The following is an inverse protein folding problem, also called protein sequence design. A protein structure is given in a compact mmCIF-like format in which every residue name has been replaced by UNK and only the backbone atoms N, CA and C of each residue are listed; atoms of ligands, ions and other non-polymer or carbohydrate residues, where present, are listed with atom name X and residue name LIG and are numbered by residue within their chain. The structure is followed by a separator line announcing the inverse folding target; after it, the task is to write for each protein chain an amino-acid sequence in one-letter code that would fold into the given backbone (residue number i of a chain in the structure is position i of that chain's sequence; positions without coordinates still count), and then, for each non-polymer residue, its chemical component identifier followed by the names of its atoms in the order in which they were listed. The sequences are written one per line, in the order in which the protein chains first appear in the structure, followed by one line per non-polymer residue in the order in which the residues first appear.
data_IF_475206360825
#
_entry.id   IF_475206360825
#
_cell.length_a   1.000
_cell.length_b   1.000
_cell.length_c   1.000
_cell.angle_alpha   90.00
_cell.angle_beta   90.00
_cell.angle_gamma   90.00
#
_symmetry.space_group_name_H-M   'P 1'
#
loop_
_entity.id
_entity.type
_entity.pdbx_description
1 polymer ?
#
# COMPACT_ATOMS: atom_id res chain seq x y z
N UNK A 1 -3.10 -18.69 7.43
CA UNK A 1 -2.95 -18.63 5.84
C UNK A 1 -1.85 -17.95 5.04
N UNK A 2 -2.30 -16.43 5.47
CA UNK A 2 -1.07 -14.97 4.77
C UNK A 2 0.02 -15.62 5.16
N UNK A 3 0.32 -15.83 6.26
CA UNK A 3 2.12 -15.93 6.70
C UNK A 3 2.63 -17.28 5.26
N UNK A 4 1.40 -18.38 5.42
CA UNK A 4 1.98 -19.34 4.56
C UNK A 4 2.09 -19.08 2.69
N UNK A 5 1.96 -18.25 2.73
CA UNK A 5 1.92 -17.23 0.78
C UNK A 5 3.10 -16.22 1.12
N UNK A 6 3.55 -15.35 1.89
CA UNK A 6 4.62 -14.24 1.91
C UNK A 6 6.07 -15.39 1.98
N UNK A 7 6.02 -16.71 2.50
CA UNK A 7 7.21 -17.44 2.98
C UNK A 7 7.31 -18.25 2.03
N UNK A 8 6.52 -18.08 0.78
CA UNK A 8 6.30 -19.52 -0.43
C UNK A 8 6.66 -18.10 -1.51
N UNK A 9 6.65 -16.63 -1.35
CA UNK A 9 6.73 -16.19 -2.55
C UNK A 9 8.43 -15.10 -1.99
N UNK A 10 8.83 -14.91 -1.08
CA UNK A 10 9.27 -14.45 -0.63
C UNK A 10 11.08 -15.17 0.53
N UNK A 11 12.45 -14.95 0.26
CA UNK A 11 12.79 -15.84 1.21
C UNK A 11 13.09 -15.28 2.49
N UNK A 12 12.62 -14.13 2.71
CA UNK A 12 12.65 -13.38 3.93
C UNK A 12 11.65 -12.41 4.30
N UNK A 13 10.90 -12.29 5.58
CA UNK A 13 10.10 -11.69 5.50
C UNK A 13 10.29 -11.19 7.20
N UNK A 14 10.33 -9.73 7.08
CA UNK A 14 10.24 -8.65 7.77
C UNK A 14 9.25 -8.08 8.21
N UNK A 15 8.53 -8.45 9.58
CA UNK A 15 7.61 -7.03 10.09
C UNK A 15 7.97 -6.26 11.12
N UNK A 16 7.19 -4.77 10.55
CA UNK A 16 7.83 -3.89 11.34
C UNK A 16 6.97 -3.40 12.62
N UNK A 17 7.11 -3.51 13.03
CA UNK A 17 5.86 -3.47 14.44
C UNK A 17 6.47 -2.69 15.13
N UNK A 18 5.46 -1.21 15.01
CA UNK A 18 5.40 0.19 14.81
C UNK A 18 3.93 0.67 15.98
N UNK A 19 3.49 -0.36 17.02
CA UNK A 19 2.19 -0.64 17.36
C UNK A 19 1.94 1.18 18.57
N UNK A 20 3.32 0.96 19.18
CA UNK A 20 3.04 2.45 20.05
C UNK A 20 3.46 3.53 19.12
N UNK A 21 3.85 3.95 18.25
CA UNK A 21 3.38 5.06 17.22
C UNK A 21 2.57 5.50 16.31
N UNK A 22 1.88 3.92 16.43
CA UNK A 22 0.95 3.93 15.59
C UNK A 22 0.03 4.56 16.38
N UNK A 23 -0.03 3.91 17.65
CA UNK A 23 -1.30 4.24 18.48
C UNK A 23 -0.97 4.96 19.86
N UNK A 24 -0.92 6.56 19.59
CA UNK A 24 -0.44 7.71 20.72
C UNK A 24 -1.49 7.30 22.13
N UNK A 25 -2.77 7.12 22.11
CA UNK A 25 -3.26 6.41 22.87
C UNK A 25 -2.51 5.33 23.95
N UNK A 26 -2.45 4.89 23.51
CA UNK A 26 -2.04 3.11 24.31
C UNK A 26 -0.36 3.28 24.46
N UNK A 27 0.71 4.74 24.53
CA UNK A 27 1.84 5.03 24.73
C UNK A 27 1.75 6.23 25.25
N UNK A 28 0.88 7.00 25.07
CA UNK A 28 0.78 8.44 26.19
C UNK A 28 -0.23 8.74 27.03
N UNK A 29 -1.26 8.04 26.55
CA UNK A 29 -2.79 7.98 27.30
C UNK A 29 -3.58 9.71 26.69
N UNK A 30 -3.18 9.91 25.62
CA UNK A 30 -4.23 11.26 25.07
C UNK A 30 -5.25 10.55 24.32
N UNK A 31 -6.54 10.92 25.24
CA UNK A 31 -7.98 10.09 24.49
C UNK A 31 -8.29 11.72 23.15
N UNK A 32 -7.20 12.35 22.81
CA UNK A 32 -8.45 13.16 21.77
C UNK A 32 -7.92 12.29 19.99
N UNK A 33 -8.99 12.14 19.53
CA UNK A 33 -8.51 11.02 18.14
C UNK A 33 -7.76 12.09 16.87
N UNK A 34 -8.31 13.36 16.80
CA UNK A 34 -7.63 14.07 15.91
C UNK A 34 -5.89 13.92 16.17
N UNK A 35 -5.85 14.65 17.78
CA UNK A 35 -4.14 14.87 17.79
C UNK A 35 -3.56 13.65 17.90
N UNK A 36 -4.04 12.77 17.80
CA UNK A 36 -3.15 10.87 17.89
C UNK A 36 -3.24 10.69 16.53
N UNK A 37 -4.35 10.88 15.70
CA UNK A 37 -3.84 10.62 13.96
C UNK A 37 -2.38 11.93 14.06
N UNK A 38 -2.67 13.07 14.18
CA UNK A 38 -1.45 13.98 13.89
C UNK A 38 -0.64 13.26 14.46
N UNK A 39 -0.19 12.73 15.93
CA UNK A 39 1.06 12.42 16.17
C UNK A 39 1.84 10.92 15.38
N UNK A 40 0.06 9.97 14.88
CA UNK A 40 1.13 9.18 14.21
C UNK A 40 1.19 9.18 13.23
N UNK A 41 0.89 10.15 12.16
CA UNK A 41 1.12 10.91 10.94
C UNK A 41 2.53 11.21 11.42
N UNK A 42 3.25 12.19 12.47
CA UNK A 42 4.70 13.07 12.64
C UNK A 42 5.50 10.89 12.45
N UNK A 43 5.34 10.54 13.21
CA UNK A 43 5.67 9.20 14.13
C UNK A 43 6.01 8.43 12.68
N UNK A 44 5.58 8.60 11.49
CA UNK A 44 5.38 7.62 10.69
C UNK A 44 7.16 7.87 9.85
N UNK A 45 7.79 9.25 10.06
CA UNK A 45 8.61 9.38 9.43
C UNK A 45 10.03 8.95 10.32
N UNK A 46 9.48 8.72 11.81
CA UNK A 46 10.69 8.06 12.85
C UNK A 46 11.11 6.96 12.10
N UNK A 47 9.92 5.99 12.33
CA UNK A 47 9.65 5.12 11.88
C UNK A 47 10.34 4.60 10.91
N UNK A 48 9.95 5.00 9.71
CA UNK A 48 10.65 4.85 8.54
C UNK A 48 11.87 5.37 7.96
N UNK A 49 12.88 6.02 8.88
CA UNK A 49 13.99 6.74 8.62
C UNK A 49 14.81 5.38 10.10
N UNK A 50 14.45 5.19 11.00
CA UNK A 50 14.78 3.42 11.68
C UNK A 50 15.31 2.67 10.70
N UNK A 51 13.74 2.21 10.00
CA UNK A 51 13.63 0.87 8.82
C UNK A 51 14.83 1.13 8.03
N UNK A 52 14.55 2.15 7.50
CA UNK A 52 15.99 2.29 6.21
C UNK A 52 17.49 2.47 7.03
N UNK A 53 17.32 2.61 8.19
CA UNK A 53 18.79 2.30 8.95
C UNK A 53 18.93 0.74 8.73
N UNK A 54 18.04 -0.09 9.32
CA UNK A 54 17.88 -1.11 9.31
C UNK A 54 18.37 -1.99 8.35
N UNK A 55 17.32 -1.40 7.15
CA UNK A 55 17.87 -1.66 5.99
C UNK A 55 19.11 -1.34 5.45
N UNK A 56 19.52 -0.78 5.27
CA UNK A 56 21.25 0.02 4.90
C UNK A 56 22.10 -0.98 5.68
N UNK A 57 22.34 -0.59 6.86
CA UNK A 57 22.91 -1.00 7.71
C UNK A 57 22.84 -2.58 7.95
N UNK A 58 21.97 -3.47 8.26
CA UNK A 58 21.43 -4.83 8.20
C UNK A 58 21.60 -5.61 7.01
N UNK A 59 21.34 -5.11 6.33
CA UNK A 59 20.68 -6.40 5.36
C UNK A 59 21.28 -5.64 3.87
N UNK A 60 21.55 -4.76 3.68
CA UNK A 60 22.39 -3.95 2.35
C UNK A 60 24.14 -4.28 2.82
N UNK A 61 24.52 -3.31 3.50
CA UNK A 61 25.55 -2.92 3.82
C UNK A 61 26.49 -4.24 4.56
N UNK A 62 26.00 -4.30 5.58
CA UNK A 62 26.91 -5.54 6.18
C UNK A 62 27.17 -6.86 5.75
N UNK A 63 28.54 -6.92 6.07
CA UNK A 63 29.19 -7.86 5.47
C UNK A 63 28.86 -8.89 5.99
N UNK A 64 28.79 -8.97 7.37
CA UNK A 64 28.79 -10.49 7.94
C UNK A 64 26.99 -10.59 8.44
N UNK A 65 26.03 -9.97 7.23
CA UNK A 65 24.62 -10.50 7.37
C UNK A 65 24.52 -11.06 5.87
N UNK A 66 22.99 -11.29 5.33
CA UNK A 66 22.68 -12.03 4.27
C UNK A 66 23.42 -10.88 2.91
N UNK A 67 23.21 -9.18 2.89
CA UNK A 67 24.16 -9.03 1.87
C UNK A 67 23.11 -8.82 0.70
N UNK A 68 21.73 -8.56 1.33
CA UNK A 68 20.25 -9.05 -0.18
C UNK A 68 20.95 -7.32 -0.94
N UNK A 69 20.78 -7.66 -1.93
CA UNK A 69 20.43 -6.66 -2.88
C UNK A 69 19.68 -5.70 -3.15
N UNK A 70 19.79 -4.55 -2.49
CA UNK A 70 18.50 -3.49 -2.88
C UNK A 70 17.41 -3.86 -3.94
N UNK A 71 17.64 -4.40 -4.93
CA UNK A 71 16.93 -4.79 -6.34
C UNK A 71 16.02 -5.70 -5.22
N UNK A 72 16.40 -6.64 -4.73
CA UNK A 72 15.99 -7.78 -4.05
C UNK A 72 14.99 -7.56 -3.02
N UNK A 73 15.17 -6.22 -2.86
CA UNK A 73 13.94 -5.69 -1.53
C UNK A 73 12.59 -5.22 -2.00
N UNK A 74 11.64 -5.60 -1.18
CA UNK A 74 10.45 -4.85 -1.63
C UNK A 74 9.66 -4.62 -0.28
N UNK A 75 9.17 -3.18 -0.21
CA UNK A 75 8.99 -2.80 1.11
C UNK A 75 7.28 -2.54 1.31
N UNK A 76 6.36 -3.14 1.46
CA UNK A 76 5.07 -2.71 1.96
C UNK A 76 4.67 -1.75 3.00
N UNK A 77 3.48 -1.10 2.97
CA UNK A 77 3.54 -0.17 3.69
C UNK A 77 1.67 0.24 3.57
N UNK A 78 1.11 -0.31 4.35
CA UNK A 78 -0.04 -0.35 5.23
C UNK A 78 -0.62 1.05 5.37
N UNK A 79 -1.91 1.56 5.04
CA UNK A 79 -2.20 2.72 5.53
C UNK A 79 -1.34 3.92 5.72
N UNK A 80 -1.40 4.52 7.21
CA UNK A 80 -0.29 5.30 7.42
C UNK A 80 1.11 4.78 7.18
N UNK A 81 1.51 2.99 6.87
CA UNK A 81 2.67 2.46 6.86
C UNK A 81 2.81 2.93 5.41
N UNK A 82 2.09 3.22 4.50
CA UNK A 82 1.81 4.03 2.88
C UNK A 82 3.13 5.54 2.66
N UNK A 83 2.82 5.77 4.00
CA UNK A 83 3.03 7.30 4.17
C UNK A 83 4.71 7.25 4.73
N UNK A 84 5.03 6.34 5.55
CA UNK A 84 6.37 5.56 6.10
C UNK A 84 7.52 5.50 4.89
N UNK A 85 6.99 4.68 3.50
CA UNK A 85 7.50 4.29 2.73
C UNK A 85 8.10 5.69 2.05
N UNK A 86 7.91 6.55 2.19
CA UNK A 86 8.36 7.92 1.63
C UNK A 86 9.76 8.30 2.71
N UNK A 87 9.84 8.32 3.56
CA UNK A 87 10.81 8.64 4.27
C UNK A 87 11.85 7.18 4.45
N UNK A 88 11.03 6.32 4.30
CA UNK A 88 12.07 4.96 4.30
C UNK A 88 13.12 5.06 2.93
N UNK A 89 12.48 5.57 1.49
CA UNK A 89 13.21 5.34 0.33
C UNK A 89 14.19 6.81 0.68
N UNK A 90 13.47 7.92 0.88
CA UNK A 90 14.57 9.08 1.03
C UNK A 90 15.66 8.87 1.49
N UNK A 91 15.39 8.70 2.83
CA UNK A 91 16.59 8.36 3.80
C UNK A 91 17.78 7.19 3.20
N UNK A 92 17.09 6.25 2.69
CA UNK A 92 17.93 5.17 2.27
C UNK A 92 18.42 5.79 0.80
N UNK A 93 18.47 6.79 0.17
CA UNK A 93 18.50 7.44 -1.12
C UNK A 93 19.69 8.55 -0.61
N UNK A 94 19.17 9.65 0.60
CA UNK A 94 20.34 10.78 1.18
C UNK A 94 21.15 10.17 1.53
N UNK A 95 21.07 9.07 2.47
CA UNK A 95 22.23 8.45 3.46
C UNK A 95 23.05 7.55 3.37
N UNK A 96 22.48 6.72 2.02
CA UNK A 96 23.52 5.92 1.95
C UNK A 96 23.36 5.39 0.51
N UNK A 97 22.64 6.45 -0.08
CA UNK A 97 22.67 5.84 -1.89
C UNK A 97 21.81 4.67 -2.21
N UNK A 98 21.09 3.94 -1.40
CA UNK A 98 20.86 3.19 -1.79
C UNK A 98 19.21 3.22 -2.96
N UNK A 99 18.61 2.53 -3.84
CA UNK A 99 17.58 2.92 -3.99
C UNK A 99 16.93 1.37 -4.38
N UNK A 100 15.81 1.59 -3.59
CA UNK A 100 14.62 0.04 -3.17
C UNK A 100 14.41 -0.38 -4.52
N UNK A 101 14.11 -2.27 -4.59
CA UNK A 101 13.72 -2.20 -5.87
C UNK A 101 12.33 -2.58 -6.21
N UNK A 102 11.37 -2.15 -4.59
CA UNK A 102 9.96 -2.03 -5.16
C UNK A 102 9.34 -1.30 -3.90
N UNK A 103 8.37 -0.05 -3.76
CA UNK A 103 7.30 -0.39 -3.21
C UNK A 103 5.83 -0.32 -3.60
N UNK A 104 5.65 -0.55 -2.77
CA UNK A 104 3.94 -1.10 -2.12
C UNK A 104 3.16 -0.76 -1.23
N UNK A 105 2.50 0.00 -1.78
CA UNK A 105 1.22 1.25 -0.81
C UNK A 105 -0.46 0.58 -0.93
N UNK A 106 -0.54 -0.70 -0.24
CA UNK A 106 -2.05 -0.67 0.00
C UNK A 106 -2.74 0.36 0.94
N UNK A 107 -3.64 1.14 0.34
CA UNK A 107 -4.63 2.21 0.87
C UNK A 107 -4.01 3.39 1.97
N UNK A 108 -2.38 3.49 1.46
CA UNK A 108 -1.63 4.67 2.07
C UNK A 108 -2.70 6.27 1.62
N UNK A 109 -3.42 6.70 2.99
CA UNK A 109 -3.89 8.45 3.20
C UNK A 109 -2.56 9.29 2.18
N UNK A 110 -3.70 9.95 1.68
CA UNK A 110 -2.59 11.22 1.01
C UNK A 110 -2.31 11.99 3.19
N UNK A 111 -1.25 12.90 2.66
CA UNK A 111 -1.40 13.65 3.79
C UNK A 111 -2.14 14.91 4.14
N UNK A 112 -3.31 14.10 4.71
CA UNK A 112 -4.33 15.39 4.62
C UNK A 112 -4.52 16.81 5.42
N UNK A 113 -3.44 17.28 6.22
CA UNK A 113 -2.81 18.32 6.54
C UNK A 113 -1.68 18.90 6.65
N UNK A 114 -1.58 18.91 5.67
CA UNK A 114 0.01 20.09 5.38
C UNK A 114 0.62 20.32 4.21
N UNK A 115 -0.15 21.56 3.32
CA UNK A 115 0.33 21.70 1.96
C UNK A 115 2.01 21.60 2.00
N UNK A 116 2.67 21.64 3.34
CA UNK A 116 4.14 21.02 2.94
C UNK A 116 4.41 19.78 2.48
N UNK A 117 3.48 18.69 2.51
CA UNK A 117 3.33 17.36 2.73
C UNK A 117 2.78 16.99 1.65
N UNK A 118 2.14 17.68 0.88
CA UNK A 118 2.07 17.48 -0.61
C UNK A 118 2.99 16.40 -1.75
N UNK A 119 4.39 16.76 -1.07
CA UNK A 119 5.41 16.87 -2.42
C UNK A 119 6.16 15.44 -1.32
N UNK A 120 5.56 15.14 -0.37
CA UNK A 120 6.47 13.85 0.81
C UNK A 120 5.39 12.73 0.94
N UNK A 121 4.65 12.64 -0.24
CA UNK A 121 3.59 11.28 -0.72
C UNK A 121 4.46 10.27 -1.47
N UNK A 122 4.15 8.85 -1.50
CA UNK A 122 4.66 7.80 -2.49
C UNK A 122 4.71 8.50 -3.48
N UNK A 123 5.48 8.77 -4.51
CA UNK A 123 5.78 9.18 -5.95
C UNK A 123 7.00 8.44 -6.48
N UNK A 124 6.74 8.10 -8.21
CA UNK A 124 7.62 7.37 -9.03
C UNK A 124 9.20 8.06 -8.88
N UNK A 125 10.39 6.84 -8.81
CA UNK A 125 11.58 7.03 -8.29
C UNK A 125 11.79 7.31 -7.11
N UNK A 126 11.38 7.03 -5.98
CA UNK A 126 11.40 6.73 -4.72
C UNK A 126 12.13 5.56 -4.54
N UNK A 127 11.25 4.31 -6.13
CA UNK A 127 12.10 2.89 -6.32
C UNK A 127 11.91 3.01 -7.51
N UNK A 128 12.72 1.77 -8.06
CA UNK A 128 12.48 1.32 -9.08
C UNK A 128 10.81 0.78 -10.11
N UNK A 129 10.20 0.18 -9.01
CA UNK A 129 9.25 0.46 -8.97
C UNK A 129 7.84 0.76 -7.87
N UNK A 130 7.10 0.98 -8.34
CA UNK A 130 5.73 2.27 -6.71
C UNK A 130 4.42 1.55 -7.22
N UNK A 131 3.81 0.83 -6.67
CA UNK A 131 2.39 0.23 -6.69
C UNK A 131 1.82 0.71 -5.70
N UNK A 132 0.58 1.19 -6.06
CA UNK A 132 -0.55 1.67 -5.00
C UNK A 132 -1.91 0.92 -5.36
N UNK A 133 -1.94 0.35 -4.16
CA UNK A 133 -3.65 -0.29 -4.28
C UNK A 133 -4.75 0.57 -3.36
N UNK A 134 -5.88 0.70 -3.91
CA UNK A 134 -6.69 1.15 -3.41
C UNK A 134 -8.44 0.76 -3.63
N UNK A 135 -8.70 0.91 -2.59
CA UNK A 135 -10.11 0.01 -2.42
C UNK A 135 -11.02 1.00 -1.93
N UNK A 136 -10.63 2.64 -1.13
CA UNK A 136 -11.35 3.06 -0.49
C UNK A 136 -10.51 4.24 -0.79
N UNK A 137 -10.50 5.74 -0.93
CA UNK A 137 -10.01 7.08 -1.19
C UNK A 137 -11.19 8.16 -0.69
N UNK A 138 -10.31 9.21 -0.19
CA UNK A 138 -11.30 10.33 0.04
C UNK A 138 -10.09 11.44 -1.17
N UNK A 139 -11.21 12.36 -1.67
CA UNK A 139 -10.78 13.30 -2.54
C UNK A 139 -9.78 14.48 -1.79
N UNK A 140 -8.94 14.72 -2.44
CA UNK A 140 -8.12 15.80 -1.63
C UNK A 140 -9.05 17.09 -1.78
N UNK A 141 -8.84 17.90 0.12
CA UNK A 141 -9.48 18.76 0.63
C UNK A 141 -8.72 20.19 -0.16
N UNK A 142 -10.23 21.41 -0.87
CA UNK A 142 -10.66 21.84 -0.34
C UNK A 142 -12.38 21.42 -0.51
N UNK A 143 -12.78 20.90 -1.23
CA UNK A 143 -14.25 20.52 -1.39
C UNK A 143 -14.71 19.82 0.08
N UNK A 144 -15.57 21.02 0.78
CA UNK A 144 -16.55 20.49 1.75
C UNK A 144 -16.38 20.04 2.83
N UNK A 145 -15.86 20.32 3.94
CA UNK A 145 -16.32 20.24 5.32
C UNK A 145 -15.59 19.28 5.42
N UNK A 146 -14.33 19.16 6.66
CA UNK A 146 -13.45 18.75 7.84
C UNK A 146 -13.88 17.45 8.24
N UNK A 147 -15.41 17.35 8.34
CA UNK A 147 -16.11 16.57 8.41
C UNK A 147 -16.46 15.45 8.37
N UNK A 148 -16.50 15.75 6.59
CA UNK A 148 -16.53 14.37 6.11
C UNK A 148 -15.19 13.80 5.89
N UNK A 149 -14.06 14.42 5.77
CA UNK A 149 -12.87 13.83 5.96
C UNK A 149 -12.62 12.84 6.82
N UNK A 150 -13.44 12.46 8.05
CA UNK A 150 -13.84 11.81 9.34
C UNK A 150 -14.81 10.85 8.43
N UNK A 151 -15.36 10.36 7.67
CA UNK A 151 -15.90 9.31 6.68
C UNK A 151 -14.82 8.98 6.89
N UNK A 152 -15.04 7.24 7.25
CA UNK A 152 -13.95 6.21 7.83
C UNK A 152 -13.19 5.85 5.81
N UNK A 153 -13.38 6.49 5.35
CA UNK A 153 -12.32 6.35 3.61
C UNK A 153 -11.13 6.98 4.11
N UNK A 154 -10.30 5.74 3.33
CA UNK A 154 -8.54 5.84 3.52
C UNK A 154 -7.92 5.53 2.57
N UNK A 155 -7.30 6.84 1.88
CA UNK A 155 -6.49 6.34 0.33
C UNK A 155 -6.43 7.90 0.25
N UNK A 156 -5.74 7.86 -1.63
CA UNK A 156 -5.04 9.33 -2.20
C UNK A 156 -6.44 9.06 -3.80
N UNK A 157 -6.87 10.06 -4.34
CA UNK A 157 -7.31 9.78 -5.61
C UNK A 157 -6.11 9.75 -6.26
N UNK A 158 -5.37 10.97 -6.14
CA UNK A 158 -4.16 11.17 -6.97
C UNK A 158 -3.23 10.25 -7.30
N UNK A 159 -2.51 9.89 -8.61
CA UNK A 159 -2.32 9.09 -9.39
C UNK A 159 -0.58 9.60 -8.99
N UNK A 160 0.44 8.55 -7.91
CA UNK A 160 1.31 8.69 -7.20
C UNK A 160 2.56 7.79 -7.49
N UNK A 161 1.97 6.92 -7.99
CA UNK A 161 2.90 5.57 -8.27
C UNK A 161 2.96 5.26 -9.61
N UNK A 162 3.96 4.51 -10.13
CA UNK A 162 4.36 3.75 -11.65
C UNK A 162 3.30 2.83 -11.59
N UNK A 163 2.14 2.30 -10.74
CA UNK A 163 0.67 1.70 -11.49
C UNK A 163 0.20 2.28 -9.50
N UNK A 164 -0.81 2.50 -10.06
CA UNK A 164 -2.47 2.60 -9.43
C UNK A 164 -3.58 2.04 -9.66
N UNK A 165 -3.59 0.57 -8.75
CA UNK A 165 -5.07 0.05 -8.60
C UNK A 165 -6.11 0.74 -8.06
N UNK A 166 -7.26 0.84 -8.71
CA UNK A 166 -8.46 0.73 -8.35
C UNK A 166 -9.21 -0.39 -8.16
N UNK A 167 -9.47 -0.73 -7.04
CA UNK A 167 -10.41 -1.85 -6.81
C UNK A 167 -11.73 -1.75 -7.01
N UNK A 168 -12.31 -2.35 -8.00
CA UNK A 168 -13.88 -1.96 -7.83
C UNK A 168 -14.00 -1.08 -8.29
N UNK A 169 -14.10 -0.23 -8.99
CA UNK A 169 -14.81 1.24 -9.61
C UNK A 169 -15.69 0.67 -9.83
N UNK A 170 -17.19 1.51 -9.94
CA UNK A 170 -17.25 2.69 -8.93
C UNK A 170 -17.64 2.17 -7.40
N UNK A 171 -17.58 1.38 -7.19
CA UNK A 171 -17.74 0.30 -5.60
C UNK A 171 -16.93 0.94 -4.65
N UNK A 172 -15.25 1.56 -5.38
CA UNK A 172 -14.56 1.98 -4.68
C UNK A 172 -15.21 3.33 -3.70
N UNK A 173 -15.81 4.32 -4.57
CA UNK A 173 -16.33 4.86 -4.10
C UNK A 173 -17.74 4.75 -3.14
N UNK A 174 -18.34 3.92 -2.52
CA UNK A 174 -19.32 3.57 -1.82
C UNK A 174 -18.73 2.51 -1.08
N UNK A 175 -18.03 1.16 -1.01
CA UNK A 175 -17.65 0.24 -0.24
C UNK A 175 -17.41 -0.88 -1.01
N UNK A 176 -16.34 -1.97 -0.68
CA UNK A 176 -15.91 -2.81 -1.30
C UNK A 176 -16.60 -4.30 -1.12
N UNK A 177 -17.15 -4.87 -2.29
CA UNK A 177 -18.20 -6.17 -1.79
C UNK A 177 -17.83 -7.22 -1.00
N UNK A 178 -18.54 -7.41 -0.06
CA UNK A 178 -18.71 -7.80 1.74
C UNK A 178 -18.20 -6.92 2.59
N UNK A 179 -18.30 -5.52 2.22
CA UNK A 179 -17.81 -4.28 3.26
C UNK A 179 -19.23 -3.74 4.20
N UNK A 180 -20.68 -4.47 3.74
CA UNK A 180 -21.34 -3.33 3.92
C UNK A 180 -21.50 -2.81 5.78
N UNK A 181 -21.80 -1.33 5.36
CA UNK A 181 -21.81 -0.46 6.40
C UNK A 181 -20.67 -0.47 7.33
N UNK A 182 -19.15 -0.95 7.16
CA UNK A 182 -17.80 -1.25 7.72
C UNK A 182 -16.89 -0.38 6.78
N UNK A 183 -16.79 0.78 7.04
CA UNK A 183 -15.60 1.09 5.87
C UNK A 183 -14.55 1.05 6.30
N UNK A 184 -13.71 0.48 7.45
CA UNK A 184 -13.14 0.12 8.01
C UNK A 184 -12.84 -1.35 7.13
N UNK A 185 -13.42 -2.05 6.94
CA UNK A 185 -13.29 -3.44 6.21
C UNK A 185 -13.04 -3.22 4.79
N UNK A 186 -13.72 -2.04 3.99
CA UNK A 186 -13.04 -1.55 2.46
C UNK A 186 -11.59 -0.77 3.04
N UNK A 187 -11.01 -0.28 3.63
CA UNK A 187 -9.86 0.09 3.47
C UNK A 187 -8.96 -1.47 4.01
N UNK A 188 -9.20 -2.10 4.88
CA UNK A 188 -8.74 -3.59 5.02
C UNK A 188 -8.44 -4.64 3.56
N UNK A 189 -9.66 -4.51 3.19
CA UNK A 189 -10.13 -4.92 1.65
C UNK A 189 -8.57 -4.58 0.32
N UNK A 190 -7.76 -3.44 0.33
CA UNK A 190 -6.87 -3.71 -0.25
C UNK A 190 -5.13 -4.46 0.53
N UNK A 191 -5.00 -4.83 1.79
CA UNK A 191 -4.32 -6.02 1.75
C UNK A 191 -4.31 -6.99 1.55
N UNK A 192 -6.07 -7.36 1.80
CA UNK A 192 -6.77 -8.36 1.47
C UNK A 192 -6.21 -8.96 -0.37
N UNK A 193 -6.32 -7.83 -1.06
CA UNK A 193 -6.21 -7.89 -2.24
C UNK A 193 -4.44 -8.20 -2.99
N UNK A 194 -3.98 -7.02 -2.14
CA UNK A 194 -2.60 -7.04 -2.33
C UNK A 194 -1.86 -8.65 -1.49
N UNK A 195 -2.28 -9.10 -0.69
CA UNK A 195 -1.58 -10.70 -0.52
C UNK A 195 -2.27 -11.93 -1.51
N UNK A 196 -3.96 -11.51 -1.71
CA UNK A 196 -4.33 -12.28 -3.20
C UNK A 196 -3.48 -12.71 -4.58
N UNK A 197 -2.97 -11.32 -4.86
CA UNK A 197 -2.06 -11.04 -5.40
C UNK A 197 -0.75 -11.78 -5.60
N UNK A 198 -0.29 -12.17 -4.43
CA UNK A 198 0.97 -12.57 -4.29
C UNK A 198 0.55 -14.61 -4.45
N UNK A 199 -0.33 -15.00 -4.22
CA UNK A 199 -0.50 -16.21 -5.24
C UNK A 199 -0.49 -16.56 -5.79
N UNK A 200 0.27 -17.55 -6.69
CA UNK A 200 1.15 -18.19 -8.02
C UNK A 200 -0.54 -18.41 -8.55
N UNK A 201 -0.48 -18.26 -9.69
CA UNK A 201 -1.60 -18.04 -10.92
C UNK A 201 -2.71 -16.98 -10.40
N UNK A 202 -2.45 -16.41 -9.59
CA UNK A 202 -3.49 -14.97 -9.01
C UNK A 202 -3.28 -13.81 -9.84
N UNK A 203 -4.61 -13.51 -10.39
CA UNK A 203 -4.76 -11.69 -11.47
C UNK A 203 -5.87 -11.80 -11.81
N UNK A 204 -5.96 -10.43 -11.16
CA UNK A 204 -7.48 -9.48 -11.57
C UNK A 204 -7.35 -8.97 -13.23
N UNK A 205 -8.69 -8.90 -13.19
CA UNK A 205 -8.48 -8.86 -14.83
C UNK A 205 -8.40 -7.00 -14.49
N UNK A 206 -8.28 -5.89 -15.30
CA UNK A 206 -7.89 -5.41 -15.55
C UNK A 206 -8.46 -4.27 -16.64
N UNK A 207 -8.26 -2.97 -16.44
CA UNK A 207 -8.92 -1.95 -17.43
C UNK A 207 -8.02 -0.57 -17.06
N UNK A 208 -8.26 0.39 -18.27
CA UNK A 208 -7.68 1.87 -17.97
C UNK A 208 -8.58 2.21 -17.28
N UNK A 209 -8.68 2.72 -15.86
CA UNK A 209 -9.99 3.66 -15.77
C UNK A 209 -10.81 4.66 -16.60
N UNK A 210 -11.76 4.54 -16.23
CA UNK A 210 -12.52 5.29 -16.90
C UNK A 210 -13.32 5.71 -15.94
N UNK A 211 -13.65 6.96 -15.46
CA UNK A 211 -14.27 7.54 -14.25
C UNK A 211 -15.82 7.71 -14.36
N UNK A 212 -15.68 8.50 -16.05
CA UNK A 212 -17.39 8.48 -16.33
C UNK A 212 -18.67 7.90 -17.50
N UNK A 213 -17.91 6.32 -16.60
CA UNK A 213 -18.73 5.30 -17.36
C UNK A 213 -18.63 4.07 -17.06
N UNK A 214 -19.07 2.89 -17.54
CA UNK A 214 -19.19 1.37 -17.12
C UNK A 214 -17.80 1.12 -17.56
N UNK A 215 -17.02 0.59 -16.29
CA UNK A 215 -15.45 0.44 -16.65
C UNK A 215 -15.99 -1.26 -17.30
N UNK A 216 -15.15 -1.59 -18.73
CA UNK A 216 -14.99 -2.66 -19.41
C UNK A 216 -13.88 -3.46 -19.50
N UNK A 217 -13.79 -4.30 -18.50
CA UNK A 217 -12.33 -5.01 -17.98
C UNK A 217 -12.07 -5.76 -19.11
N UNK A 218 -10.74 -6.19 -19.25
CA UNK A 218 -10.14 -6.77 -20.40
C UNK A 218 -9.79 -7.79 -19.47
N UNK A 219 -9.84 -9.06 -20.50
CA UNK A 219 -9.66 -10.40 -20.01
C UNK A 219 -7.89 -10.49 -19.83
N UNK A 220 -7.34 -9.41 -20.17
CA UNK A 220 -5.83 -9.58 -20.09
C UNK A 220 -6.37 -9.49 -17.83
N UNK A 221 -4.95 -10.09 -17.33
CA UNK A 221 -5.13 -9.98 -15.34
C UNK A 221 -3.45 -9.41 -15.25
N UNK A 222 -3.86 -8.83 -14.13
CA UNK A 222 -2.35 -8.03 -13.08
C UNK A 222 -2.24 -9.23 -12.34
N UNK A 223 -1.23 -9.27 -11.36
CA UNK A 223 -0.81 -9.80 -10.36
C UNK A 223 0.05 -8.33 -9.28
N UNK A 224 -0.59 -7.64 -9.48
CA UNK A 224 -0.08 -5.80 -9.10
C UNK A 224 1.00 -5.64 -8.39
N UNK A 225 2.37 -6.44 -9.09
CA UNK A 225 3.52 -6.09 -9.45
C UNK A 225 4.04 -5.31 -10.55
N UNK A 226 4.00 -4.24 -10.66
CA UNK A 226 4.58 -3.14 -12.01
C UNK A 226 6.02 -3.19 -12.35
N UNK A 227 7.00 -3.97 -11.35
CA UNK A 227 8.32 -4.24 -11.43
C UNK A 227 8.23 -5.23 -12.09
N UNK A 228 7.01 -6.43 -12.45
CA UNK A 228 7.95 -7.63 -13.44
C UNK A 228 6.80 -7.43 -14.74
N UNK A 229 5.70 -6.41 -14.56
CA UNK A 229 4.35 -6.72 -15.49
C UNK A 229 4.76 -5.11 -16.61
N UNK A 230 5.80 -4.23 -16.39
CA UNK A 230 6.44 -3.16 -16.76
C UNK A 230 4.42 -1.99 -15.54
N UNK A 231 5.46 -1.21 -15.83
CA UNK A 231 4.48 0.33 -15.15
C UNK A 231 3.22 0.49 -16.31
N UNK A 232 1.89 0.85 -15.62
CA UNK A 232 0.52 0.53 -16.58
C UNK A 232 -0.23 2.21 -15.86
N UNK A 233 0.20 2.91 -15.42
CA UNK A 233 -0.44 4.47 -14.81
C UNK A 233 -1.56 3.53 -13.93
N UNK A 234 -3.12 4.73 -14.21
CA UNK A 234 -3.89 4.30 -13.65
C UNK A 234 -4.30 3.13 -14.43
N UNK A 235 -4.72 2.30 -13.50
CA UNK A 235 -5.92 0.91 -14.04
C UNK A 235 -6.84 0.61 -12.98
N UNK A 236 -7.90 -0.11 -12.96
CA UNK A 236 -8.52 -0.34 -12.39
C UNK A 236 -9.13 -1.63 -12.50
N UNK A 237 -8.83 -2.51 -11.87
CA UNK A 237 -9.29 -4.00 -10.83
C UNK A 237 -10.16 -4.15 -10.48
N UNK A 238 -10.73 -5.32 -11.13
CA UNK A 238 -12.18 -6.58 -10.69
C UNK A 238 -11.62 -7.61 -9.82
N UNK A 239 -12.51 -6.77 -8.27
CA UNK A 239 -12.37 -8.41 -7.45
C UNK A 239 -13.57 -8.94 -6.82
N UNK A 240 -13.64 -10.16 -6.92
CA UNK A 240 -14.64 -10.82 -6.08
C UNK A 240 -15.16 -10.23 -4.39
N UNK A 241 -15.61 -10.74 -4.02
CA UNK A 241 -16.08 -10.34 -2.01
C UNK A 241 -15.02 -11.05 -1.38
N UNK A 242 -14.49 -12.48 -1.92
CA UNK A 242 -13.85 -13.25 -1.28
C UNK A 242 -12.28 -13.72 -2.21
N UNK A 243 -11.33 -12.82 -2.19
CA UNK A 243 -10.61 -12.73 -3.27
C UNK A 243 -9.25 -13.76 -3.31
N UNK A 244 -9.03 -13.85 -1.92
CA UNK A 244 -7.89 -15.24 -0.84
C UNK A 244 -8.90 -16.72 -1.36
N UNK A 245 -9.83 -16.50 -1.03
CA UNK A 245 -10.41 -17.75 -1.39
C UNK A 245 -10.00 -18.09 -2.81
N UNK A 246 -10.74 -17.34 -3.73
CA UNK A 246 -10.73 -17.22 -5.00
C UNK A 246 -9.19 -18.11 -5.76
N UNK A 247 -8.29 -16.96 -5.33
CA UNK A 247 -7.08 -16.89 -5.30
C UNK A 247 -6.34 -18.21 -4.75
N UNK A 248 -6.80 -18.83 -3.70
CA UNK A 248 -6.37 -20.19 -3.32
C UNK A 248 -6.73 -21.29 -4.05
N UNK A 249 -8.13 -21.30 -4.46
CA UNK A 249 -8.60 -22.66 -5.41
C UNK A 249 -7.93 -22.13 -6.54
N UNK A 250 -7.96 -21.16 -7.18
CA UNK A 250 -7.11 -20.96 -8.00
C UNK A 250 -5.76 -21.83 -8.58
N UNK A 251 -4.87 -21.38 -7.72
CA UNK A 251 -3.52 -21.76 -7.63
C UNK A 251 -3.59 -23.50 -7.40
N UNK A 252 -5.02 -24.37 -6.70
CA UNK A 252 -4.76 -25.28 -6.26
C UNK A 252 -5.70 -26.29 -8.03
N UNK A 253 -6.38 -25.63 -8.74
CA UNK A 253 -6.85 -25.89 -9.43
C UNK A 253 -5.71 -25.84 -10.56
N UNK A 254 -4.57 -25.07 -10.69
CA UNK A 254 -3.29 -25.31 -11.75
C UNK A 254 -2.40 -26.20 -11.30
N UNK A 255 -2.94 -26.77 -10.62
CA UNK A 255 -1.91 -27.89 -10.28
C UNK A 255 -2.22 -29.24 -10.54
N UNK A 256 -3.15 -29.34 -10.92
CA UNK A 256 -4.07 -30.97 -11.18
C UNK A 256 -3.78 -30.79 -12.81
#
# INVERSE_FOLDING_TARGET
MWRKVLLKTFDHVILVDWRYPADPVVAFGFPIPAANFFVMHADVQVVGRVTANLIAKKLVIDKDSPCIDPDGIRVVGFSAGGNMLYFISTWLKERYDITLGHLVDPSGPPFYFSSNFVDKQLKPGLAKAVDMVQCTFNFEIPLITELQALTLRFGSFNATGNTKYLVNLPYSYIEQPGCLGTPSCSHFYCLVIYTASLFPGCGFRYSPCNYLGTTTYLDAKTNLNSRVEGSKGLICIQASENPLRDCTLSTLAGNT
#
